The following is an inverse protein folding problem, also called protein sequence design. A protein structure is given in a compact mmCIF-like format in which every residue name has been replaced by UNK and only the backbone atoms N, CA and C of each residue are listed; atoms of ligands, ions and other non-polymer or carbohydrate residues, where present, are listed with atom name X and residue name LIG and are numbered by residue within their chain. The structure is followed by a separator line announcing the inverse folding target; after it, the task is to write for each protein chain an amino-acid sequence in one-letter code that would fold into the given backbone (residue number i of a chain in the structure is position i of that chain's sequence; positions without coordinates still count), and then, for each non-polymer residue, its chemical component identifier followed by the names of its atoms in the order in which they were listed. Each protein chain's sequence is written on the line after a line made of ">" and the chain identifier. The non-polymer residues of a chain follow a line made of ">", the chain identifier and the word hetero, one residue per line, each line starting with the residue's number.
data_IF_190055047905
#
_entry.id   IF_190055047905
#
_cell.length_a   1.000
_cell.length_b   1.000
_cell.length_c   1.000
_cell.angle_alpha   90.00
_cell.angle_beta   90.00
_cell.angle_gamma   90.00
#
_symmetry.space_group_name_H-M   'P 1'
#
loop_
_entity.id
_entity.type
_entity.pdbx_description
1 polymer ?
#
# COMPACT_ATOMS: atom_id res chain seq x y z
N UNK A 1 40.64 -14.94 -11.39
CA UNK A 1 39.86 -15.39 -11.33
C UNK A 1 38.13 -14.98 -12.10
N UNK A 2 37.98 -16.18 -12.59
CA UNK A 2 36.96 -15.59 -13.25
C UNK A 2 35.29 -15.50 -12.74
N UNK A 3 34.81 -14.65 -12.96
CA UNK A 3 33.54 -13.84 -13.04
C UNK A 3 32.65 -15.13 -13.75
N UNK A 4 31.58 -16.29 -12.95
CA UNK A 4 31.18 -16.76 -13.69
C UNK A 4 29.38 -16.21 -13.84
N UNK A 5 29.83 -15.66 -15.43
CA UNK A 5 28.71 -15.58 -16.10
C UNK A 5 27.50 -16.31 -15.29
N UNK A 6 26.53 -15.73 -14.38
CA UNK A 6 25.18 -16.24 -14.22
C UNK A 6 24.17 -16.20 -15.29
N UNK A 7 24.24 -16.83 -16.47
CA UNK A 7 22.85 -17.58 -17.24
C UNK A 7 21.84 -17.46 -16.83
N UNK A 8 21.42 -16.15 -16.35
CA UNK A 8 19.61 -16.29 -16.59
C UNK A 8 18.95 -16.82 -17.29
N UNK A 9 19.70 -18.17 -17.63
CA UNK A 9 18.52 -18.45 -18.58
C UNK A 9 17.10 -18.02 -18.29
N UNK A 10 16.86 -17.04 -18.98
CA UNK A 10 14.98 -16.35 -18.84
C UNK A 10 14.18 -18.01 -19.06
N UNK A 11 13.40 -18.57 -18.24
CA UNK A 11 12.78 -19.39 -18.18
C UNK A 11 11.82 -20.00 -19.54
N UNK A 12 12.25 -21.16 -20.01
CA UNK A 12 11.59 -21.03 -21.44
C UNK A 12 10.01 -21.41 -21.13
N UNK A 13 9.41 -20.71 -20.21
CA UNK A 13 7.82 -20.76 -20.20
C UNK A 13 6.96 -21.23 -21.37
N UNK A 14 6.88 -22.82 -21.30
CA UNK A 14 5.90 -23.36 -22.29
C UNK A 14 4.40 -22.30 -22.42
N UNK A 15 3.67 -22.03 -24.08
CA UNK A 15 3.05 -21.07 -23.93
C UNK A 15 1.22 -21.52 -23.19
N UNK A 16 1.49 -22.81 -22.72
CA UNK A 16 0.76 -23.11 -22.07
C UNK A 16 0.73 -22.72 -20.31
N UNK A 17 1.60 -22.84 -20.05
CA UNK A 17 1.60 -21.76 -18.61
C UNK A 17 0.97 -20.64 -18.46
N UNK A 18 1.21 -20.14 -19.52
CA UNK A 18 1.67 -18.18 -20.45
C UNK A 18 -0.58 -18.13 -19.93
N UNK A 19 -1.32 -19.40 -20.54
CA UNK A 19 -1.84 -19.40 -20.46
C UNK A 19 -3.80 -19.48 -19.23
N UNK A 20 -2.74 -19.97 -18.07
CA UNK A 20 -3.49 -20.13 -16.65
C UNK A 20 -2.87 -19.07 -15.84
N UNK A 21 -2.29 -18.07 -16.60
CA UNK A 21 -1.93 -17.03 -15.92
C UNK A 21 -3.14 -16.07 -15.05
N UNK A 22 -3.63 -15.97 -13.94
CA UNK A 22 -4.64 -15.50 -13.31
C UNK A 22 -4.14 -13.93 -12.71
N UNK A 23 -5.00 -12.72 -12.90
CA UNK A 23 -4.44 -11.30 -12.53
C UNK A 23 -4.56 -11.34 -11.20
N UNK A 24 -5.45 -12.26 -10.62
CA UNK A 24 -5.50 -13.12 -8.91
C UNK A 24 -5.83 -11.44 -8.16
N UNK A 25 -6.82 -10.42 -9.80
CA UNK A 25 -7.69 -9.74 -8.69
C UNK A 25 -9.33 -9.78 -9.04
N UNK A 26 -9.49 -11.25 -9.66
CA UNK A 26 -10.74 -11.13 -10.24
C UNK A 26 -12.10 -11.24 -8.71
N UNK A 27 -11.82 -11.93 -7.92
CA UNK A 27 -12.28 -12.19 -6.64
C UNK A 27 -12.68 -10.62 -6.23
N UNK A 28 -12.08 -9.31 -6.59
CA UNK A 28 -12.38 -8.14 -5.87
C UNK A 28 -13.38 -7.73 -7.40
N UNK A 29 -13.11 -8.03 -8.17
CA UNK A 29 -13.71 -7.29 -9.70
C UNK A 29 -15.63 -6.72 -9.46
N UNK A 30 -15.91 -7.20 -8.33
CA UNK A 30 -17.58 -6.80 -8.33
C UNK A 30 -17.58 -5.71 -6.95
N UNK A 31 -16.44 -5.77 -5.99
CA UNK A 31 -16.29 -5.00 -4.88
C UNK A 31 -16.42 -3.52 -5.24
N UNK A 32 -17.29 -3.06 -4.57
CA UNK A 32 -17.63 -1.72 -4.11
C UNK A 32 -16.66 -0.58 -3.52
N UNK A 33 -16.35 0.74 -3.53
CA UNK A 33 -15.24 0.93 -2.70
C UNK A 33 -15.82 1.11 -1.29
N UNK A 34 -16.78 0.82 -0.64
CA UNK A 34 -17.25 0.73 0.05
C UNK A 34 -17.16 -0.47 0.88
N UNK A 35 -17.56 -1.76 0.13
CA UNK A 35 -17.41 -2.79 0.64
C UNK A 35 -15.98 -3.33 1.21
N UNK A 36 -14.55 -2.81 0.33
CA UNK A 36 -13.36 -3.12 0.37
C UNK A 36 -13.22 -2.24 1.35
N UNK A 37 -13.45 -1.27 2.01
CA UNK A 37 -13.43 0.02 2.89
C UNK A 37 -13.69 -0.82 4.27
N UNK A 38 -14.63 -1.86 4.35
CA UNK A 38 -15.38 -2.23 5.05
C UNK A 38 -14.61 -3.37 5.59
N UNK A 39 -14.17 -4.35 4.74
CA UNK A 39 -13.03 -5.54 4.66
C UNK A 39 -12.07 -4.89 5.42
N UNK A 40 -11.30 -3.84 5.16
CA UNK A 40 -10.26 -3.29 5.87
C UNK A 40 -10.48 -2.92 7.21
N UNK A 41 -11.77 -2.50 7.56
CA UNK A 41 -12.31 -2.37 9.00
C UNK A 41 -12.07 -0.71 9.22
N UNK A 42 -12.05 0.29 8.03
CA UNK A 42 -11.76 1.41 7.89
C UNK A 42 -13.29 2.60 8.53
N UNK A 43 -13.00 3.19 9.52
CA UNK A 43 -13.92 4.00 9.64
C UNK A 43 -14.50 4.95 8.68
N UNK A 44 -13.67 5.54 7.83
CA UNK A 44 -13.79 6.49 6.65
C UNK A 44 -13.68 6.30 5.60
N UNK A 45 -13.79 6.79 4.23
CA UNK A 45 -13.44 6.39 2.58
C UNK A 45 -12.15 6.84 2.42
N UNK A 46 -11.18 6.70 3.14
CA UNK A 46 -10.33 7.01 3.51
C UNK A 46 -8.88 6.39 3.90
N UNK A 47 -7.94 6.01 2.90
CA UNK A 47 -6.64 4.96 3.86
C UNK A 47 -6.50 5.62 4.94
N UNK A 48 -6.16 5.00 5.74
CA UNK A 48 -5.63 5.51 7.48
C UNK A 48 -4.40 6.05 7.28
N UNK A 49 -4.22 7.38 8.28
CA UNK A 49 -3.04 8.30 7.75
C UNK A 49 -2.58 8.89 6.83
N UNK A 50 -3.86 9.27 5.61
CA UNK A 50 -3.92 9.64 4.64
C UNK A 50 -3.96 11.06 4.76
N UNK A 51 -3.44 12.30 3.75
CA UNK A 51 -4.37 13.20 4.01
C UNK A 51 -5.70 13.27 3.41
N UNK A 52 -6.60 13.87 3.76
CA UNK A 52 -7.75 13.68 3.15
C UNK A 52 -8.16 14.76 2.10
N UNK A 53 -7.38 15.83 2.08
CA UNK A 53 -7.43 16.51 0.83
C UNK A 53 -6.06 16.70 0.61
N UNK A 54 -5.52 17.19 -0.95
CA UNK A 54 -4.78 17.76 -1.96
C UNK A 54 -4.64 19.00 -2.42
N UNK A 55 -3.63 19.68 -2.53
CA UNK A 55 -3.31 21.05 -3.28
C UNK A 55 -3.48 20.62 -4.85
N UNK A 56 -4.75 20.98 -5.56
CA UNK A 56 -4.95 20.93 -7.23
C UNK A 56 -3.34 21.09 -7.87
N UNK A 57 -2.98 22.67 -7.26
CA UNK A 57 -1.92 22.82 -8.23
C UNK A 57 -0.74 22.48 -8.11
N UNK A 58 -0.41 21.61 -6.60
CA UNK A 58 1.04 20.99 -6.56
C UNK A 58 1.92 21.74 -6.36
N UNK A 59 1.73 22.91 -5.98
CA UNK A 59 2.82 23.64 -5.81
C UNK A 59 3.78 23.87 -4.11
N UNK A 60 2.62 23.18 -3.76
CA UNK A 60 3.47 23.34 -1.83
C UNK A 60 3.54 21.72 -1.60
N UNK A 61 5.23 21.48 -0.95
CA UNK A 61 5.71 20.62 -0.27
C UNK A 61 4.57 19.96 0.57
N UNK A 62 3.70 19.22 0.91
CA UNK A 62 2.73 18.75 1.37
C UNK A 62 2.95 19.06 3.23
N UNK A 63 4.31 18.64 3.78
CA UNK A 63 4.45 18.72 4.96
C UNK A 63 5.18 19.93 5.41
N UNK A 64 5.78 21.05 4.19
CA UNK A 64 5.98 22.28 4.68
C UNK A 64 4.50 23.09 5.66
N UNK A 65 4.91 23.94 5.91
CA UNK A 65 4.23 24.91 6.87
C UNK A 65 2.88 25.32 5.85
N UNK A 66 3.20 25.74 4.53
CA UNK A 66 2.76 26.73 3.58
C UNK A 66 1.65 25.08 2.84
N UNK A 67 2.65 24.06 2.67
CA UNK A 67 1.62 22.98 2.28
C UNK A 67 0.54 22.63 2.66
N UNK A 68 0.86 22.17 4.09
CA UNK A 68 -0.12 22.04 5.87
C UNK A 68 -1.49 23.66 5.36
N UNK A 69 -1.32 24.79 5.02
CA UNK A 69 -1.85 25.43 4.96
C UNK A 69 -2.84 25.58 4.07
N UNK A 70 -2.24 24.82 2.92
CA UNK A 70 -2.68 24.88 1.44
C UNK A 70 -3.76 24.15 1.77
N UNK A 71 -3.32 22.55 1.87
CA UNK A 71 -4.28 21.33 2.31
C UNK A 71 -5.51 21.44 3.45
N UNK A 72 -6.06 22.97 4.07
CA UNK A 72 -6.61 23.59 4.54
C UNK A 72 -7.32 24.60 4.02
N UNK A 73 -6.83 24.45 2.88
CA UNK A 73 -7.53 26.17 2.10
C UNK A 73 -8.81 25.64 1.56
N UNK A 74 -9.72 26.52 0.97
CA UNK A 74 -11.09 26.20 0.37
C UNK A 74 -11.07 25.53 -1.13
N UNK A 75 -9.36 25.84 -1.42
CA UNK A 75 -8.86 25.06 -2.50
C UNK A 75 -8.58 23.98 -2.92
N UNK A 76 -8.63 23.39 -1.73
CA UNK A 76 -7.99 21.97 -1.79
C UNK A 76 -9.10 20.48 -1.70
N UNK A 77 -8.83 19.91 -3.30
CA UNK A 77 -9.77 18.96 -3.22
C UNK A 77 -9.68 17.86 -2.27
N UNK A 78 -10.61 16.66 -2.25
CA UNK A 78 -10.63 16.00 -1.52
C UNK A 78 -9.44 14.58 -2.79
N UNK A 79 -8.26 14.02 -1.75
CA UNK A 79 -7.91 13.05 -2.10
C UNK A 79 -8.32 11.28 -1.74
N UNK A 80 -9.16 10.95 -2.87
CA UNK A 80 -9.69 10.18 -3.12
C UNK A 80 -8.92 8.91 -3.55
N UNK A 81 -8.91 7.74 -3.40
CA UNK A 81 -8.00 6.59 -4.48
C UNK A 81 -9.01 6.18 -5.39
N UNK A 82 -8.61 5.86 -6.14
CA UNK A 82 -9.50 5.41 -7.38
C UNK A 82 -9.60 3.78 -6.75
N UNK A 83 -11.41 3.46 -7.58
CA UNK A 83 -11.44 1.61 -7.46
C UNK A 83 -10.23 0.94 -7.43
N UNK A 84 -9.51 1.07 -8.59
CA UNK A 84 -8.54 -0.17 -8.68
C UNK A 84 -7.16 -0.13 -7.57
N UNK A 85 -6.91 1.29 -7.50
CA UNK A 85 -6.15 1.23 -6.13
C UNK A 85 -6.48 0.86 -4.73
N UNK A 86 -8.05 0.81 -4.59
CA UNK A 86 -8.44 -0.05 -3.54
C UNK A 86 -8.58 -1.60 -3.23
N UNK A 87 -8.60 -1.55 -4.99
CA UNK A 87 -8.65 -3.38 -5.26
C UNK A 87 -7.06 -4.05 -4.94
N UNK A 88 -5.64 -2.90 -5.63
CA UNK A 88 -4.70 -3.32 -5.42
C UNK A 88 -3.83 -3.16 -4.00
N UNK A 89 -4.27 -2.07 -2.78
CA UNK A 89 -4.31 -2.14 -1.56
C UNK A 89 -5.04 -3.58 -0.88
N UNK A 90 -6.13 -3.54 -1.19
CA UNK A 90 -7.25 -5.30 -0.33
C UNK A 90 -5.98 -6.07 -1.11
N UNK A 91 -5.63 -6.33 -2.35
CA UNK A 91 -5.10 -7.50 -2.26
C UNK A 91 -3.50 -7.64 -1.90
N UNK A 92 -2.82 -6.40 -1.76
CA UNK A 92 -1.60 -6.81 -1.08
C UNK A 92 -1.63 -6.85 0.53
N UNK A 93 -2.93 -6.39 1.32
CA UNK A 93 -3.12 -6.72 2.65
C UNK A 93 -3.90 -8.03 2.75
N UNK A 94 -4.12 -8.28 1.79
CA UNK A 94 -4.81 -9.97 1.99
C UNK A 94 -4.06 -10.94 2.15
N UNK A 95 -2.72 -10.34 1.00
CA UNK A 95 -1.43 -11.82 0.44
C UNK A 95 -0.30 -11.37 2.14
N UNK A 96 -0.20 -9.84 2.58
CA UNK A 96 0.62 -9.91 3.67
C UNK A 96 0.32 -10.47 5.04
N UNK A 97 -1.11 -10.29 5.11
CA UNK A 97 -1.84 -11.53 6.26
C UNK A 97 -1.60 -12.66 6.04
N UNK A 98 -1.46 -13.42 4.55
CA UNK A 98 -1.60 -14.77 4.31
C UNK A 98 -0.02 -14.94 4.60
N UNK A 99 1.13 -13.84 4.36
CA UNK A 99 2.53 -13.93 4.36
C UNK A 99 3.12 -14.72 2.75
N UNK A 100 2.24 -13.81 2.20
CA UNK A 100 2.70 -13.94 0.64
C UNK A 100 3.22 -12.89 0.07
N UNK A 101 4.45 -13.26 -0.63
CA UNK A 101 4.80 -12.09 -1.48
C UNK A 101 3.49 -11.56 -2.77
N UNK A 102 4.25 -10.30 -2.82
CA UNK A 102 3.06 -9.41 -4.12
C UNK A 102 4.26 -9.02 -5.17
N UNK A 103 3.66 -9.25 -6.55
CA UNK A 103 3.98 -8.63 -7.94
C UNK A 103 3.18 -7.74 -7.95
N UNK A 104 3.05 -6.41 -8.22
CA UNK A 104 2.49 -5.39 -8.69
C UNK A 104 2.89 -5.28 -10.19
N UNK A 105 2.36 -5.45 -11.28
CA UNK A 105 2.43 -5.17 -12.74
C UNK A 105 1.26 -4.51 -13.45
N UNK A 106 0.96 -3.39 -12.54
CA UNK A 106 -0.05 -2.82 -13.48
C UNK A 106 0.94 -1.64 -14.49
N UNK A 107 -0.04 -1.25 -15.26
CA UNK A 107 0.96 0.14 -15.99
C UNK A 107 1.19 1.13 -15.67
N UNK A 108 2.18 1.68 -16.24
CA UNK A 108 2.82 2.79 -16.01
C UNK A 108 1.48 4.17 -15.44
N UNK A 109 1.42 4.97 -14.79
CA UNK A 109 0.51 5.69 -14.44
C UNK A 109 -0.50 5.66 -13.76
N UNK A 110 -1.00 4.17 -13.34
CA UNK A 110 -2.06 4.30 -12.44
C UNK A 110 -1.78 4.15 -10.96
N UNK A 111 -1.13 4.88 -10.30
CA UNK A 111 -1.09 5.06 -9.09
C UNK A 111 0.08 3.74 -8.23
N UNK A 112 1.09 3.33 -8.64
CA UNK A 112 1.11 1.82 -7.97
C UNK A 112 2.14 2.20 -6.64
N UNK A 113 2.71 3.49 -6.65
CA UNK A 113 3.28 4.09 -5.51
C UNK A 113 2.32 4.65 -4.64
N UNK A 114 1.27 4.87 -4.55
CA UNK A 114 0.34 4.98 -4.05
C UNK A 114 -0.62 3.72 -3.53
N UNK A 115 -0.78 2.71 -3.86
CA UNK A 115 -0.88 1.42 -3.58
C UNK A 115 0.05 0.80 -2.77
N UNK A 116 1.44 1.28 -2.69
CA UNK A 116 2.47 0.54 -2.08
C UNK A 116 1.94 1.33 -0.65
N UNK A 117 2.51 3.01 -0.73
CA UNK A 117 2.50 3.45 0.31
C UNK A 117 0.75 3.79 1.33
N UNK A 118 0.11 3.45 0.37
CA UNK A 118 -1.38 2.92 1.16
C UNK A 118 -1.42 1.49 1.80
N UNK A 119 -0.70 0.16 1.33
CA UNK A 119 -0.45 -1.19 2.15
C UNK A 119 0.74 -0.88 3.06
N UNK A 120 1.33 0.44 3.44
CA UNK A 120 2.11 0.33 4.48
C UNK A 120 1.22 1.20 5.71
N UNK A 121 0.47 2.02 5.35
CA UNK A 121 -0.31 2.63 6.07
C UNK A 121 -1.41 1.44 6.74
N UNK A 122 -2.36 0.78 6.02
CA UNK A 122 -3.24 -1.00 6.08
C UNK A 122 -2.17 -1.74 6.95
N UNK A 123 -1.28 -1.52 6.93
CA UNK A 123 -0.41 -2.45 7.76
C UNK A 123 -0.59 -1.98 9.09
N UNK A 124 0.19 -0.30 9.34
CA UNK A 124 -0.15 0.47 10.54
C UNK A 124 -1.43 0.15 11.56
N UNK A 125 -1.90 0.33 10.81
CA UNK A 125 -3.84 0.41 10.98
C UNK A 125 -4.21 -0.97 11.71
N UNK A 126 -3.88 -2.08 10.97
CA UNK A 126 -4.01 -3.30 10.92
C UNK A 126 -3.66 -3.95 12.82
N UNK A 127 -2.15 -3.45 12.54
CA UNK A 127 -1.54 -3.50 13.72
C UNK A 127 -1.74 -2.86 15.26
N UNK A 128 -2.13 -1.18 15.04
CA UNK A 128 -2.75 -1.07 15.97
C UNK A 128 -4.43 -1.02 16.10
N UNK A 129 -4.90 -1.71 15.33
CA UNK A 129 -6.32 -1.57 15.38
C UNK A 129 -6.34 -2.87 16.43
N UNK A 130 -5.37 -4.40 16.17
CA UNK A 130 -5.20 -5.22 17.06
C UNK A 130 -4.68 -4.87 18.21
N UNK A 131 -4.03 -3.77 18.67
CA UNK A 131 -3.27 -3.73 19.94
C UNK A 131 -4.41 -2.84 21.05
N UNK A 132 -5.46 -2.10 20.29
CA UNK A 132 -6.62 -1.42 20.74
C UNK A 132 -7.68 -2.37 20.83
N UNK A 133 -8.06 -3.48 20.23
CA UNK A 133 -9.42 -4.12 19.70
C UNK A 133 -8.84 -5.77 20.55
N UNK A 134 -8.04 -6.23 20.47
CA UNK A 134 -7.34 -7.40 21.11
C UNK A 134 -7.90 -8.46 19.65
N UNK A 135 -8.32 -7.87 18.32
CA UNK A 135 -8.62 -8.41 17.14
C UNK A 135 -8.44 -7.68 16.48
N UNK A 136 -8.27 -8.20 14.63
CA UNK A 136 -8.31 -7.86 13.56
C UNK A 136 -9.58 -7.42 13.11
N UNK A 137 -10.06 -6.70 12.04
CA UNK A 137 -10.91 -6.80 11.18
C UNK A 137 -11.52 -7.82 10.69
N UNK A 138 -13.13 -7.99 10.61
CA UNK A 138 -13.54 -9.31 10.47
C UNK A 138 -12.70 -10.04 9.19
N UNK A 139 -12.61 -9.69 8.25
CA UNK A 139 -12.11 -10.12 7.19
C UNK A 139 -10.94 -10.88 7.61
N UNK A 140 -10.08 -10.35 8.12
CA UNK A 140 -8.60 -10.61 8.37
C UNK A 140 -9.05 -11.64 9.72
N UNK A 141 -9.49 -11.54 10.42
CA UNK A 141 -9.86 -12.26 11.15
C UNK A 141 -10.04 -13.38 11.27
N UNK A 142 -11.02 -13.90 10.27
CA UNK A 142 -11.58 -15.25 10.11
C UNK A 142 -10.79 -16.03 9.39
N UNK A 143 -10.07 -15.39 8.07
CA UNK A 143 -9.10 -15.84 7.05
C UNK A 143 -7.73 -16.24 7.28
N UNK A 144 -7.31 -15.22 8.54
CA UNK A 144 -6.23 -15.61 9.74
C UNK A 144 -6.50 -16.94 10.41
N UNK A 145 -7.28 -17.07 10.73
CA UNK A 145 -7.37 -17.89 11.53
C UNK A 145 -7.30 -19.73 10.98
N UNK A 146 -8.00 -19.36 9.42
CA UNK A 146 -7.62 -20.84 8.12
C UNK A 146 -6.75 -21.09 7.93
N UNK A 147 -5.82 -19.81 8.08
CA UNK A 147 -4.55 -20.42 6.93
C UNK A 147 -2.95 -20.24 7.83
N UNK A 148 -3.39 -19.33 9.15
CA UNK A 148 -2.03 -18.78 9.83
C UNK A 148 -2.70 -18.73 11.12
N UNK A 149 -2.96 -19.87 11.91
CA UNK A 149 -3.46 -19.94 13.35
C UNK A 149 -2.99 -18.90 14.25
N UNK A 150 -2.04 -18.80 14.48
CA UNK A 150 -0.64 -18.38 15.43
C UNK A 150 -0.91 -16.84 14.96
N UNK A 151 -1.23 -16.16 13.62
CA UNK A 151 -1.67 -14.65 13.67
C UNK A 151 -2.33 -14.35 14.06
N UNK A 152 -3.40 -14.89 13.87
CA UNK A 152 -5.32 -14.55 14.90
C UNK A 152 -5.42 -13.57 16.30
N UNK A 153 -4.09 -14.77 16.73
CA UNK A 153 -3.90 -14.01 18.36
C UNK A 153 -3.05 -13.48 18.62
N UNK A 154 -2.07 -12.85 17.45
CA UNK A 154 -0.75 -12.36 18.26
C UNK A 154 -0.84 -10.45 16.71
N UNK A 155 -0.57 -9.41 17.26
CA UNK A 155 -0.21 -8.40 16.58
C UNK A 155 0.53 -8.31 15.99
N UNK A 156 0.55 -7.81 14.47
CA UNK A 156 1.61 -7.50 13.91
C UNK A 156 2.68 -6.85 14.50
N UNK A 157 3.61 -7.37 14.24
CA UNK A 157 5.22 -6.54 14.70
C UNK A 157 5.16 -5.72 14.16
N UNK A 158 5.86 -4.33 14.83
CA UNK A 158 6.41 -3.08 14.47
C UNK A 158 7.53 -3.29 13.66
N UNK A 159 7.37 -2.86 12.76
CA UNK A 159 8.37 -2.96 11.43
C UNK A 159 8.64 -1.51 11.13
N UNK A 160 10.04 -1.32 10.01
CA UNK A 160 10.81 -0.31 9.82
C UNK A 160 10.14 -0.86 8.08
N UNK A 161 9.38 0.34 7.52
CA UNK A 161 8.93 -0.06 5.77
C UNK A 161 10.21 0.15 5.21
N UNK A 162 11.16 -0.25 4.74
CA UNK A 162 12.20 0.01 3.17
C UNK A 162 11.48 0.06 1.97
N UNK A 163 11.80 0.96 1.27
CA UNK A 163 11.66 1.31 -0.11
C UNK A 163 12.78 1.29 -0.37
N UNK A 164 13.25 0.51 -1.72
CA UNK A 164 14.41 -0.02 -2.20
C UNK A 164 13.97 0.80 -3.76
N UNK A 165 14.75 1.72 -4.06
CA UNK A 165 14.27 1.72 -5.62
C UNK A 165 15.96 3.17 -6.27
N UNK A 166 15.97 3.31 -7.07
CA UNK A 166 16.67 3.54 -8.18
C UNK A 166 17.12 4.93 -7.92
N UNK A 167 18.22 5.60 -7.76
CA UNK A 167 18.59 6.83 -6.68
C UNK A 167 18.12 8.56 -7.19
N UNK A 168 17.97 8.28 -8.47
CA UNK A 168 17.29 9.54 -8.84
C UNK A 168 15.53 9.37 -8.55
N UNK A 169 14.91 8.24 -8.27
CA UNK A 169 13.59 8.46 -7.98
C UNK A 169 13.39 8.68 -6.32
N UNK A 170 14.58 8.64 -5.31
CA UNK A 170 14.40 8.65 -4.14
C UNK A 170 13.45 9.97 -3.63
N UNK A 171 14.16 11.17 -4.57
CA UNK A 171 13.36 12.41 -3.68
C UNK A 171 11.94 12.38 -4.38
N UNK A 172 11.59 11.81 -5.34
CA UNK A 172 10.53 11.18 -6.36
C UNK A 172 9.46 10.61 -4.95
N UNK A 173 10.21 9.76 -4.51
CA UNK A 173 9.63 8.65 -3.34
C UNK A 173 9.29 9.71 -2.35
N UNK A 174 9.90 10.26 -1.90
CA UNK A 174 9.85 11.10 -0.53
C UNK A 174 8.65 12.52 -0.83
N UNK A 175 8.72 12.96 -1.69
CA UNK A 175 7.49 13.95 -2.73
C UNK A 175 6.06 13.09 -2.55
N UNK A 176 6.21 12.00 -3.33
CA UNK A 176 4.79 10.81 -2.70
C UNK A 176 4.40 10.44 -1.58
N UNK A 177 5.67 10.08 -1.04
CA UNK A 177 5.27 9.39 0.88
C UNK A 177 4.55 11.39 1.45
N UNK A 178 4.92 12.16 1.09
CA UNK A 178 4.29 13.22 2.02
C UNK A 178 2.93 13.82 1.21
N UNK A 179 2.90 13.67 -0.25
CA UNK A 179 1.01 13.91 -0.76
C UNK A 179 0.22 13.24 -0.15
N UNK A 180 0.89 11.88 0.32
CA UNK A 180 -0.53 10.32 0.35
C UNK A 180 -0.31 10.73 2.31
N UNK A 181 0.42 11.01 2.95
CA UNK A 181 0.44 10.29 4.33
C UNK A 181 0.45 12.00 4.82
N UNK A 182 -0.17 11.96 5.92
CA UNK A 182 -0.35 13.25 6.80
C UNK A 182 0.50 13.82 7.46
N UNK A 183 1.14 14.74 7.87
CA UNK A 183 2.44 14.99 8.33
C UNK A 183 2.39 14.39 9.82
N UNK A 184 3.48 14.04 10.36
CA UNK A 184 3.67 13.62 12.05
C UNK A 184 2.95 11.93 11.93
N UNK A 185 2.32 11.21 10.57
CA UNK A 185 2.11 10.17 11.06
C UNK A 185 3.65 8.46 10.75
N UNK A 186 4.13 9.48 9.97
CA UNK A 186 5.75 8.89 9.70
C UNK A 186 6.79 9.39 9.74
N UNK A 187 7.82 8.57 9.61
CA UNK A 187 9.14 9.10 9.50
C UNK A 187 10.33 8.93 8.65
N UNK A 188 10.24 9.95 7.58
CA UNK A 188 11.26 9.37 6.22
C UNK A 188 12.52 9.66 6.38
N UNK A 189 13.36 8.64 6.19
CA UNK A 189 14.93 8.74 6.08
C UNK A 189 15.50 8.03 4.67
N UNK A 190 15.61 9.14 3.90
CA UNK A 190 16.54 9.00 2.54
C UNK A 190 17.06 8.70 2.85
N UNK A 191 18.51 7.49 2.30
CA UNK A 191 19.74 6.83 2.15
C UNK A 191 19.95 6.87 0.96
N UNK A 192 20.70 7.36 0.79
CA UNK A 192 22.20 7.37 -0.77
C UNK A 192 23.06 7.07 -0.28
N UNK A 193 23.46 5.84 -0.16
CA UNK A 193 24.84 4.55 -0.02
C UNK A 193 26.03 5.82 -0.82
#
# INVERSE_FOLDING_TARGET
>A
ANAEDCDFNLLDMNGDELADWKEGVEAYAKLTVDQMRLMLGLPSPHFPFFNKKQDPAGVHLPWSEEGRAALRSADATDLSPFWHQWVGVLKIADNMMSRKNVLLMDQVGVGKTMQAIGSIAVYEWLRLTYLEKGHYPDRFGESICSTTPMLAFQPLPPVDHVVVCPPNLIEQWTMEIQRYLAWGTFSILPYQG
#
